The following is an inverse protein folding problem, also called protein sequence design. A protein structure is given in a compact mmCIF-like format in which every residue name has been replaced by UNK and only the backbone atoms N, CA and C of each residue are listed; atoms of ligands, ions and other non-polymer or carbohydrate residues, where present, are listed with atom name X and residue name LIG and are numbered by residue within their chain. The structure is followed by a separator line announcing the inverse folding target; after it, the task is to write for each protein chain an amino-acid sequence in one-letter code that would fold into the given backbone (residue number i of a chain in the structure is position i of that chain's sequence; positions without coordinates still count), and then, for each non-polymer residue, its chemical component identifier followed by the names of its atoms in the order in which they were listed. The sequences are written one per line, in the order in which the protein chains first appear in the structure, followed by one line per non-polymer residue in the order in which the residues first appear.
data_IF_732886688740
#
_entry.id   IF_732886688740
#
_cell.length_a   1.000
_cell.length_b   1.000
_cell.length_c   1.000
_cell.angle_alpha   90.00
_cell.angle_beta   90.00
_cell.angle_gamma   90.00
#
_symmetry.space_group_name_H-M   'P 1'
#
loop_
_entity.id
_entity.type
_entity.pdbx_description
1 polymer ?
#
# COMPACT_ATOMS: atom_id res chain seq x y z
N UNK A 1 -46.48 -3.53 22.42
CA UNK A 1 -45.20 -4.32 22.57
C UNK A 1 -44.97 -3.83 21.07
N UNK A 2 -44.45 -2.25 20.84
CA UNK A 2 -43.97 -1.85 19.51
C UNK A 2 -42.41 -1.83 19.86
N UNK A 3 -41.43 -2.79 18.97
CA UNK A 3 -40.34 -2.98 18.67
C UNK A 3 -40.00 -2.21 17.55
N UNK A 4 -39.13 -0.99 18.39
CA UNK A 4 -38.32 0.25 17.52
C UNK A 4 -37.38 -0.74 16.74
N UNK A 5 -37.95 -0.94 15.32
CA UNK A 5 -36.96 -1.47 14.07
C UNK A 5 -35.36 -0.81 14.13
N UNK A 6 -35.22 0.55 14.23
CA UNK A 6 -33.77 0.98 14.54
C UNK A 6 -32.91 0.82 15.75
N UNK A 7 -33.40 0.55 16.70
CA UNK A 7 -33.09 0.26 18.22
C UNK A 7 -32.47 -1.63 17.88
N UNK A 8 -32.69 -2.09 17.33
CA UNK A 8 -32.14 -3.85 17.21
C UNK A 8 -31.26 -3.25 16.19
N UNK A 9 -31.41 -2.55 15.06
CA UNK A 9 -30.43 -2.49 13.94
C UNK A 9 -29.33 -2.13 14.41
N UNK A 10 -28.98 -0.62 15.65
CA UNK A 10 -28.47 -0.10 16.11
C UNK A 10 -27.35 -1.09 17.08
N UNK A 11 -28.01 -1.91 17.78
CA UNK A 11 -27.98 -3.41 18.78
C UNK A 11 -27.09 -3.96 18.27
N UNK A 12 -27.35 -4.27 17.01
CA UNK A 12 -26.70 -5.62 16.31
C UNK A 12 -25.40 -4.59 15.41
N UNK A 13 -25.64 -3.49 14.82
CA UNK A 13 -24.41 -2.76 14.94
C UNK A 13 -23.60 -2.85 15.62
N UNK A 14 -23.86 -2.26 17.15
CA UNK A 14 -22.81 -2.20 18.20
C UNK A 14 -22.07 -3.24 18.90
N UNK A 15 -23.26 -5.07 18.76
CA UNK A 15 -22.55 -5.87 18.79
C UNK A 15 -21.31 -6.18 18.22
N UNK A 16 -21.54 -6.27 16.56
CA UNK A 16 -20.86 -6.66 15.40
C UNK A 16 -18.88 -5.88 15.97
N UNK A 17 -19.03 -4.23 16.43
CA UNK A 17 -17.74 -4.03 16.46
C UNK A 17 -16.93 -4.57 18.02
N UNK A 18 -18.26 -5.26 18.93
CA UNK A 18 -17.33 -5.66 20.47
C UNK A 18 -16.41 -6.90 19.54
N UNK A 19 -16.98 -7.80 18.30
CA UNK A 19 -16.51 -9.08 17.57
C UNK A 19 -15.38 -8.46 16.68
N UNK A 20 -14.95 -7.52 15.83
CA UNK A 20 -14.01 -7.38 15.20
C UNK A 20 -13.61 -6.47 15.25
N UNK A 21 -12.46 -6.01 16.24
CA UNK A 21 -11.42 -5.26 16.17
C UNK A 21 -10.12 -6.31 16.07
N UNK A 22 -9.92 -6.20 14.94
CA UNK A 22 -8.48 -7.17 14.26
C UNK A 22 -7.19 -6.26 14.54
N UNK A 23 -7.13 -5.00 14.95
CA UNK A 23 -5.70 -4.05 14.97
C UNK A 23 -5.71 -3.53 16.36
N UNK A 24 -5.56 -3.57 17.59
CA UNK A 24 -5.20 -2.93 18.84
C UNK A 24 -4.01 -2.73 18.93
N UNK A 25 -3.33 -1.86 18.01
CA UNK A 25 -2.12 -1.54 18.26
C UNK A 25 -1.84 -0.04 17.64
N UNK A 26 -0.55 0.41 18.61
CA UNK A 26 -0.53 1.77 18.41
C UNK A 26 1.17 1.82 17.90
N UNK A 27 1.50 3.25 16.81
CA UNK A 27 3.02 3.04 16.58
C UNK A 27 3.53 4.74 17.40
N UNK A 28 3.97 4.27 18.34
CA UNK A 28 4.88 4.88 19.70
C UNK A 28 5.89 6.10 18.27
N UNK A 29 5.73 7.09 19.24
CA UNK A 29 7.05 8.32 18.39
C UNK A 29 8.79 8.06 18.03
N UNK A 30 8.99 7.56 19.34
CA UNK A 30 9.82 6.45 19.09
C UNK A 30 10.16 4.95 17.98
N UNK A 31 9.24 4.34 18.01
CA UNK A 31 8.97 4.17 16.57
C UNK A 31 9.13 4.39 15.41
N UNK A 32 8.49 5.34 14.89
CA UNK A 32 8.08 6.03 14.35
C UNK A 32 9.40 6.40 13.60
N UNK A 33 9.68 7.25 15.01
CA UNK A 33 11.50 7.79 14.36
C UNK A 33 12.47 7.28 14.14
N UNK A 34 12.70 5.49 14.41
CA UNK A 34 13.48 4.24 14.40
C UNK A 34 12.82 4.02 12.47
N UNK A 35 12.01 4.19 12.63
CA UNK A 35 11.40 3.06 11.22
C UNK A 35 11.85 4.41 9.80
N UNK A 36 11.88 5.72 10.12
CA UNK A 36 12.02 7.12 8.96
C UNK A 36 13.52 7.39 9.25
N UNK A 37 14.50 6.91 9.88
CA UNK A 37 15.83 6.50 10.15
C UNK A 37 16.39 5.43 9.44
N UNK A 38 15.73 4.32 9.61
CA UNK A 38 15.97 2.79 8.61
C UNK A 38 15.51 3.02 7.12
N UNK A 39 14.46 3.76 6.97
CA UNK A 39 14.54 4.18 5.28
C UNK A 39 15.27 4.79 5.03
N UNK A 40 15.87 6.24 5.64
CA UNK A 40 16.89 7.12 5.18
C UNK A 40 18.46 6.01 4.94
N UNK A 41 18.60 5.58 5.78
CA UNK A 41 19.70 4.67 5.48
C UNK A 41 19.66 3.49 4.31
N UNK A 42 18.26 2.97 4.40
CA UNK A 42 18.34 2.31 3.22
C UNK A 42 19.00 3.04 1.64
N UNK A 43 17.81 4.37 1.76
CA UNK A 43 18.33 5.38 0.71
C UNK A 43 20.07 5.71 0.46
N UNK A 44 20.98 5.75 1.68
CA UNK A 44 22.00 5.99 1.43
C UNK A 44 22.50 5.03 1.25
N UNK A 45 22.49 3.93 1.78
CA UNK A 45 23.17 2.44 1.18
C UNK A 45 23.40 2.44 -0.23
N UNK A 46 22.20 2.52 -0.82
CA UNK A 46 22.19 2.29 -1.91
C UNK A 46 22.04 3.80 -3.15
N UNK A 47 23.03 4.80 -2.69
CA UNK A 47 22.50 5.85 -3.03
C UNK A 47 23.36 5.86 -4.52
N UNK A 48 24.51 5.36 -4.62
CA UNK A 48 25.67 5.28 -5.81
C UNK A 48 25.10 4.65 -7.19
N UNK A 49 23.84 3.36 -6.65
CA UNK A 49 22.84 2.56 -7.77
C UNK A 49 21.83 3.04 -7.72
N UNK A 50 21.13 3.85 -7.03
CA UNK A 50 19.73 4.66 -7.13
C UNK A 50 19.92 5.89 -8.06
N UNK A 51 20.87 6.03 -8.85
CA UNK A 51 21.20 7.23 -9.85
C UNK A 51 20.61 7.28 -10.92
N UNK A 52 19.44 6.47 -10.83
CA UNK A 52 18.39 6.81 -12.74
C UNK A 52 17.32 6.94 -12.38
N UNK A 53 16.36 8.23 -13.15
CA UNK A 53 15.28 8.26 -12.70
C UNK A 53 14.78 7.83 -14.26
N UNK A 54 13.62 6.61 -14.50
CA UNK A 54 12.62 6.34 -15.84
C UNK A 54 11.66 6.76 -15.70
N UNK A 55 11.50 7.47 -16.67
CA UNK A 55 9.84 7.87 -16.99
C UNK A 55 9.11 6.26 -17.57
N UNK A 56 7.83 7.14 -17.44
CA UNK A 56 6.91 5.59 -17.93
C UNK A 56 6.73 5.19 -19.40
N UNK A 57 7.49 5.98 -20.40
CA UNK A 57 8.26 5.95 -21.93
C UNK A 57 9.25 5.00 -21.74
N UNK A 58 10.09 5.64 -21.08
CA UNK A 58 11.45 4.73 -21.06
C UNK A 58 11.31 3.16 -20.34
N UNK A 59 10.60 3.05 -19.63
CA UNK A 59 10.28 1.61 -19.25
C UNK A 59 9.62 0.37 -20.01
N UNK A 60 9.03 1.43 -20.68
CA UNK A 60 7.82 0.37 -22.07
C UNK A 60 8.86 -0.21 -22.73
N UNK A 61 9.98 0.83 -23.14
CA UNK A 61 10.45 0.56 -24.47
C UNK A 61 12.06 -0.58 -24.19
N UNK A 62 12.30 -0.74 -22.60
CA UNK A 62 13.51 -1.33 -21.87
C UNK A 62 13.22 -2.73 -22.08
N UNK A 63 14.03 -3.63 -22.64
CA UNK A 63 14.12 -5.15 -21.93
C UNK A 63 13.68 -5.71 -20.53
N UNK A 64 12.97 -6.11 -20.26
CA UNK A 64 12.65 -6.39 -18.95
C UNK A 64 13.64 -7.47 -18.24
N UNK A 65 13.73 -7.78 -17.27
CA UNK A 65 13.83 -8.53 -16.48
C UNK A 65 13.28 -9.29 -15.56
N UNK A 66 12.03 -10.19 -15.99
CA UNK A 66 11.55 -10.77 -15.49
C UNK A 66 11.94 -12.50 -14.87
N UNK A 67 11.38 -13.55 -14.07
CA UNK A 67 12.07 -14.57 -13.78
C UNK A 67 12.49 -15.84 -15.33
N UNK A 68 11.77 -15.81 -16.13
CA UNK A 68 11.85 -16.56 -17.37
C UNK A 68 13.43 -15.96 -17.86
N UNK A 69 13.48 -14.44 -18.21
CA UNK A 69 14.68 -13.71 -19.13
C UNK A 69 15.85 -13.90 -17.67
N UNK A 70 16.13 -13.92 -16.89
CA UNK A 70 16.65 -14.29 -15.34
C UNK A 70 17.65 -15.59 -15.68
N UNK A 71 16.62 -16.75 -15.59
CA UNK A 71 17.00 -17.73 -15.65
C UNK A 71 18.17 -17.75 -17.58
N UNK A 72 17.53 -17.02 -18.18
CA UNK A 72 18.18 -16.75 -19.88
C UNK A 72 19.24 -16.28 -19.50
N UNK A 73 19.94 -15.35 -18.72
CA UNK A 73 20.75 -13.83 -18.91
C UNK A 73 21.42 -14.72 -18.01
N UNK A 74 21.46 -15.55 -16.87
CA UNK A 74 22.60 -16.40 -16.18
C UNK A 74 23.14 -17.52 -17.04
N UNK A 75 22.37 -18.19 -18.01
CA UNK A 75 23.19 -19.58 -18.50
C UNK A 75 23.54 -18.79 -20.12
N UNK A 76 23.19 -17.55 -20.60
CA UNK A 76 23.90 -17.24 -21.83
C UNK A 76 25.37 -16.28 -21.05
N UNK A 77 25.24 -15.91 -20.07
CA UNK A 77 26.26 -15.32 -19.66
C UNK A 77 27.62 -16.48 -19.10
N UNK A 78 27.00 -17.70 -18.51
CA UNK A 78 27.84 -18.80 -18.32
C UNK A 78 28.12 -19.13 -19.68
N UNK A 79 27.80 -19.43 -20.51
CA UNK A 79 27.64 -19.94 -21.80
C UNK A 79 29.62 -18.90 -22.15
N UNK A 80 28.82 -18.13 -22.33
CA UNK A 80 29.71 -16.71 -22.52
C UNK A 80 31.28 -16.61 -21.92
N UNK A 81 31.39 -16.72 -21.02
CA UNK A 81 31.90 -17.16 -20.12
C UNK A 81 33.27 -18.58 -20.44
N UNK A 82 32.58 -19.34 -20.94
CA UNK A 82 33.37 -20.79 -20.99
C UNK A 82 33.56 -20.85 -22.23
N UNK A 83 33.38 -19.92 -23.45
CA UNK A 83 33.31 -19.59 -24.99
C UNK A 83 33.65 -18.41 -25.22
N UNK A 84 34.72 -18.32 -24.93
CA UNK A 84 34.83 -16.55 -25.14
C UNK A 84 35.62 -16.27 -26.57
N UNK A 85 35.51 -17.50 -27.61
CA UNK A 85 35.92 -16.89 -29.34
C UNK A 85 34.68 -16.68 -29.55
N UNK A 86 33.11 -17.24 -29.14
CA UNK A 86 32.28 -16.88 -29.71
C UNK A 86 31.43 -15.42 -29.27
N UNK A 87 32.82 -14.45 -28.22
CA UNK A 87 32.04 -13.22 -27.54
C UNK A 87 32.78 -12.36 -28.79
N UNK A 88 31.66 -11.69 -29.24
CA UNK A 88 32.25 -10.17 -30.58
C UNK A 88 33.16 -9.73 -29.30
N UNK A 89 34.21 -9.22 -30.24
CA UNK A 89 35.25 -8.00 -29.87
C UNK A 89 34.59 -6.87 -29.14
N UNK A 90 33.50 -6.18 -29.29
CA UNK A 90 33.10 -5.08 -29.12
C UNK A 90 32.16 -5.24 -27.76
N UNK A 91 32.00 -7.03 -27.49
CA UNK A 91 31.01 -6.95 -25.91
C UNK A 91 32.30 -7.27 -25.15
N UNK A 92 32.27 -6.23 -23.56
CA UNK A 92 32.48 -6.53 -22.32
C UNK A 92 31.70 -7.37 -21.60
N UNK A 93 32.58 -8.82 -21.57
CA UNK A 93 31.70 -9.69 -20.47
C UNK A 93 31.77 -9.37 -19.03
N UNK A 94 32.48 -8.73 -18.68
CA UNK A 94 32.92 -8.74 -17.17
C UNK A 94 31.82 -7.45 -17.10
N UNK A 95 31.22 -6.39 -17.83
CA UNK A 95 30.52 -5.29 -17.36
C UNK A 95 28.91 -5.90 -17.38
N UNK A 96 28.75 -6.71 -18.70
CA UNK A 96 27.29 -7.36 -18.57
C UNK A 96 27.50 -8.58 -17.22
N UNK A 97 28.37 -9.09 -16.98
CA UNK A 97 27.94 -9.94 -15.22
C UNK A 97 28.09 -8.93 -14.38
N UNK A 98 28.47 -7.96 -14.31
CA UNK A 98 28.16 -6.95 -13.12
C UNK A 98 26.97 -6.13 -13.05
N UNK A 99 26.22 -6.03 -14.25
CA UNK A 99 24.65 -5.48 -14.47
C UNK A 99 23.83 -6.53 -14.21
N UNK A 100 24.37 -8.01 -14.59
CA UNK A 100 23.47 -8.97 -13.99
C UNK A 100 23.30 -9.33 -12.53
N UNK A 101 24.47 -9.05 -12.18
CA UNK A 101 24.31 -9.04 -10.68
C UNK A 101 23.81 -7.93 -9.58
N UNK A 102 24.22 -6.77 -10.21
CA UNK A 102 23.45 -5.62 -9.72
C UNK A 102 22.50 -6.09 -9.77
N UNK A 103 21.52 -6.14 -11.12
CA UNK A 103 19.80 -6.62 -11.62
C UNK A 103 19.09 -7.59 -10.59
N UNK A 104 19.69 -8.36 -10.32
CA UNK A 104 19.44 -9.72 -9.49
C UNK A 104 19.87 -9.46 -8.12
N UNK A 105 20.59 -8.38 -7.62
CA UNK A 105 20.42 -7.92 -6.35
C UNK A 105 20.06 -7.09 -5.65
N UNK A 106 19.22 -6.03 -6.65
CA UNK A 106 18.56 -5.18 -6.35
C UNK A 106 16.81 -5.72 -6.47
N UNK A 107 16.46 -6.99 -7.57
CA UNK A 107 15.35 -7.98 -7.78
C UNK A 107 14.60 -7.85 -5.66
N UNK A 108 15.79 -8.94 -5.28
CA UNK A 108 16.00 -9.23 -4.35
C UNK A 108 15.80 -8.20 -2.91
N UNK A 109 16.03 -7.27 -3.25
CA UNK A 109 15.89 -6.31 -2.57
C UNK A 109 14.34 -5.33 -2.31
N UNK A 110 13.96 -5.91 -3.88
CA UNK A 110 12.96 -4.95 -3.79
C UNK A 110 11.67 -5.87 -3.60
N UNK A 111 11.88 -7.11 -3.79
CA UNK A 111 10.91 -8.14 -3.20
C UNK A 111 10.67 -7.89 -1.65
N UNK A 112 11.72 -7.77 -0.91
CA UNK A 112 11.55 -8.04 0.70
C UNK A 112 10.85 -6.52 0.99
N UNK A 113 10.75 -5.31 0.09
CA UNK A 113 10.66 -4.16 0.62
C UNK A 113 9.21 -3.82 0.13
N UNK A 114 8.99 -4.64 -0.89
CA UNK A 114 7.36 -4.99 -1.61
C UNK A 114 6.46 -5.80 -0.83
N UNK A 115 7.36 -6.95 0.27
CA UNK A 115 5.94 -7.81 1.17
C UNK A 115 5.83 -6.49 2.18
N UNK A 116 7.20 -6.05 2.64
CA UNK A 116 6.45 -5.14 4.25
C UNK A 116 5.69 -3.91 3.79
N UNK A 117 5.82 -3.26 2.45
CA UNK A 117 4.68 -2.08 1.80
C UNK A 117 3.22 -2.68 1.68
N UNK A 118 3.17 -4.22 1.42
CA UNK A 118 1.67 -4.47 1.30
C UNK A 118 1.51 -4.74 2.86
N UNK A 119 2.32 -5.46 3.70
CA UNK A 119 1.98 -5.29 5.18
C UNK A 119 1.83 -4.11 5.99
N UNK A 120 1.72 -3.11 5.78
CA UNK A 120 2.14 -1.73 5.98
C UNK A 120 0.30 -1.43 5.40
N UNK A 121 0.79 -1.73 3.89
CA UNK A 121 -1.01 -0.84 3.03
C UNK A 121 -2.23 -2.05 4.03
N UNK A 122 -2.21 -3.74 4.49
CA UNK A 122 -2.84 -4.03 5.17
C UNK A 122 -3.05 -3.29 6.41
N UNK A 123 -2.23 -3.47 7.10
CA UNK A 123 -2.74 -2.79 8.35
C UNK A 123 -3.40 -1.18 8.64
N UNK A 124 -2.91 -0.70 7.93
CA UNK A 124 -3.48 0.59 7.29
C UNK A 124 -4.85 0.42 7.00
N UNK A 125 -5.16 -0.33 5.97
CA UNK A 125 -6.70 -0.35 5.60
C UNK A 125 -7.79 -0.93 6.35
N UNK A 126 -7.11 -2.04 7.09
CA UNK A 126 -8.01 -2.62 8.56
C UNK A 126 -8.20 -1.52 9.84
N UNK A 127 -6.97 -0.76 10.58
CA UNK A 127 -7.15 0.22 11.03
C UNK A 127 -7.98 1.26 10.90
N UNK A 128 -7.84 1.93 9.05
CA UNK A 128 -8.86 2.73 9.27
C UNK A 128 -10.06 2.48 8.48
N UNK A 129 -10.40 1.54 8.36
CA UNK A 129 -12.24 0.46 8.76
C UNK A 129 -12.71 0.64 9.62
N UNK A 130 -11.66 0.17 10.52
CA UNK A 130 -12.47 0.03 12.49
C UNK A 130 -12.52 1.64 12.51
N UNK A 131 -11.86 2.19 12.47
CA UNK A 131 -11.79 3.90 12.79
C UNK A 131 -12.86 4.67 11.71
N UNK A 132 -13.44 4.06 10.76
CA UNK A 132 -14.10 4.66 9.97
C UNK A 132 -15.94 3.95 10.25
N UNK A 133 -15.80 2.75 11.10
CA UNK A 133 -17.03 2.44 10.83
C UNK A 133 -17.25 2.93 12.47
N UNK A 134 -16.68 3.69 13.51
CA UNK A 134 -16.81 3.95 14.99
C UNK A 134 -17.12 5.10 14.60
N UNK A 135 -16.83 6.30 13.28
CA UNK A 135 -17.03 7.04 12.63
C UNK A 135 -18.44 6.96 12.73
N UNK A 136 -18.93 6.30 11.35
CA UNK A 136 -20.36 6.05 11.30
C UNK A 136 -20.94 5.51 12.17
N UNK A 137 -21.12 5.22 13.39
CA UNK A 137 -21.89 4.99 14.84
C UNK A 137 -22.25 6.11 15.43
N UNK A 138 -21.30 7.01 15.37
CA UNK A 138 -21.22 8.25 16.06
C UNK A 138 -21.64 9.16 15.45
N UNK A 139 -21.99 9.25 13.78
CA UNK A 139 -22.43 9.87 13.52
C UNK A 139 -23.93 9.84 13.23
N UNK A 140 -24.52 8.56 12.97
CA UNK A 140 -26.11 8.21 13.32
C UNK A 140 -26.20 8.05 14.58
N UNK A 141 -25.53 8.28 15.82
CA UNK A 141 -26.57 8.01 16.87
C UNK A 141 -26.90 10.19 17.31
N UNK A 142 -25.78 10.46 16.83
CA UNK A 142 -25.88 12.48 16.82
C UNK A 142 -26.92 12.48 15.50
N UNK A 143 -27.58 11.90 14.45
CA UNK A 143 -28.33 11.89 13.71
C UNK A 143 -30.23 11.78 14.40
N UNK A 144 -29.69 10.65 14.84
CA UNK A 144 -30.74 10.04 15.95
C UNK A 144 -30.54 11.30 17.47
N UNK A 145 -30.18 11.91 17.67
CA UNK A 145 -30.18 13.12 18.66
C UNK A 145 -30.70 14.11 18.36
N UNK A 146 -30.38 14.55 17.28
CA UNK A 146 -30.59 15.93 16.50
C UNK A 146 -32.53 15.52 15.91
N UNK A 147 -33.11 14.37 15.53
CA UNK A 147 -34.02 14.15 15.85
C UNK A 147 -34.96 14.42 16.97
N UNK A 148 -34.10 13.88 18.20
CA UNK A 148 -34.64 14.20 19.34
C UNK A 148 -34.57 15.34 20.07
N UNK A 149 -34.56 16.74 19.07
CA UNK A 149 -33.99 17.74 19.15
C UNK A 149 -33.30 18.14 21.08
N UNK A 150 -32.11 16.78 20.78
CA UNK A 150 -30.81 16.85 21.93
C UNK A 150 -30.14 18.41 21.62
N UNK A 151 -29.84 18.63 22.68
CA UNK A 151 -29.04 20.37 22.54
C UNK A 151 -27.70 19.96 21.43
N UNK A 152 -27.40 21.07 20.99
CA UNK A 152 -26.38 20.99 20.27
C UNK A 152 -26.13 20.14 19.43
N UNK A 153 -26.45 19.08 19.10
CA UNK A 153 -26.61 17.83 18.15
C UNK A 153 -26.70 17.93 16.55
N UNK A 154 -27.56 19.08 16.46
CA UNK A 154 -27.88 19.55 15.24
C UNK A 154 -26.56 20.69 14.15
N UNK A 155 -25.96 21.02 15.24
CA UNK A 155 -25.02 21.73 14.59
C UNK A 155 -23.86 21.06 14.07
N UNK A 156 -23.60 19.70 15.17
CA UNK A 156 -23.00 18.36 14.86
C UNK A 156 -23.18 17.85 13.89
N UNK A 157 -24.56 17.62 13.90
CA UNK A 157 -24.83 16.50 12.34
C UNK A 157 -25.05 17.71 11.37
N UNK A 158 -24.97 18.86 11.03
CA UNK A 158 -24.53 19.82 10.02
C UNK A 158 -23.41 19.39 9.67
N UNK A 159 -22.72 19.94 10.53
CA UNK A 159 -21.02 19.60 9.98
C UNK A 159 -20.59 18.41 9.48
N UNK A 160 -20.59 17.39 10.27
CA UNK A 160 -20.62 15.96 9.68
C UNK A 160 -21.33 15.96 8.33
N UNK A 161 -22.21 16.05 8.14
CA UNK A 161 -22.91 16.15 7.05
C UNK A 161 -22.29 16.18 5.69
N UNK A 162 -21.65 17.56 5.66
CA UNK A 162 -21.06 18.41 5.03
C UNK A 162 -20.00 17.54 4.34
N UNK A 163 -19.13 17.17 5.47
CA UNK A 163 -17.71 16.32 5.58
C UNK A 163 -17.93 15.00 5.25
N UNK A 164 -19.07 14.19 5.22
CA UNK A 164 -19.51 12.92 4.83
C UNK A 164 -19.19 12.97 3.03
N UNK A 165 -18.51 11.97 2.88
CA UNK A 165 -18.23 11.77 1.63
C UNK A 165 -19.59 10.99 0.64
N UNK A 166 -19.76 12.14 -0.31
CA UNK A 166 -21.77 11.46 -0.51
C UNK A 166 -21.42 10.41 -1.21
N UNK A 167 -22.33 9.41 -1.38
CA UNK A 167 -22.41 8.57 -2.04
C UNK A 167 -22.15 8.68 -4.06
N UNK A 168 -20.95 8.18 -4.09
CA UNK A 168 -20.25 8.42 -5.23
C UNK A 168 -21.48 8.42 -6.55
N UNK A 169 -22.04 8.89 -6.84
CA UNK A 169 -23.06 8.69 -8.28
C UNK A 169 -21.88 8.33 -9.41
N UNK A 170 -22.35 6.43 -9.54
CA UNK A 170 -21.60 6.19 -10.30
C UNK A 170 -22.42 7.11 -11.59
N UNK A 171 -21.67 7.68 -12.33
CA UNK A 171 -22.31 7.88 -13.81
C UNK A 171 -21.56 6.77 -14.41
N UNK A 172 -22.66 5.65 -14.46
CA UNK A 172 -22.65 4.82 -15.98
C UNK A 172 -22.30 5.28 -16.99
N UNK A 173 -20.90 4.74 -17.60
CA UNK A 173 -20.71 5.18 -19.03
C UNK A 173 -22.21 5.32 -20.01
N UNK A 174 -22.75 6.44 -21.05
CA UNK A 174 -23.51 6.02 -21.84
C UNK A 174 -23.38 5.64 -22.89
N UNK A 175 -23.33 3.97 -23.22
CA UNK A 175 -22.88 3.32 -24.35
C UNK A 175 -23.47 3.77 -26.05
#
# INVERSE_FOLDING_TARGET
MILFPNLIRIQQNTYAMIEKNQVSAEITAAQSTAVMQNVDNINNVLKDVLTINLTTDDRSHMLKMGDKTLAFLQKALEYASQNMALCPTFLSLPEAQKDYELAAGLQVIKQRVSALLRAIEDAEMVAGSEAYDAALIFYNSVKGAARSNIGGSQAIENDLKNRFPGRRRTTLPSA
#
